data_IF_384568240583
#
_entry.id   IF_384568240583
#
_cell.length_a   1.000
_cell.length_b   1.000
_cell.length_c   1.000
_cell.angle_alpha   90.00
_cell.angle_beta   90.00
_cell.angle_gamma   90.00
#
_symmetry.space_group_name_H-M   'P 1'
#
loop_
_entity.id
_entity.type
_entity.pdbx_description
1 polymer ?
#
# COMPACT_ATOMS: atom_id res chain seq x y z
N UNK A 1 -11.25 17.89 6.21
CA UNK A 1 -11.62 16.96 7.50
C UNK A 1 -11.44 15.76 7.10
N UNK A 2 -10.24 15.02 7.84
CA UNK A 2 -10.35 13.54 7.51
C UNK A 2 -10.98 12.62 8.64
N UNK A 3 -11.79 12.88 9.68
CA UNK A 3 -12.47 12.86 11.10
C UNK A 3 -13.53 12.14 10.37
N UNK A 4 -13.90 11.10 10.82
CA UNK A 4 -15.11 10.50 10.95
C UNK A 4 -15.49 10.01 11.97
N UNK A 5 -16.45 9.30 12.17
CA UNK A 5 -17.55 9.17 13.11
C UNK A 5 -17.20 7.62 13.82
N UNK A 6 -16.85 7.48 14.69
CA UNK A 6 -16.21 5.90 15.70
C UNK A 6 -16.89 5.11 14.96
N UNK A 7 -18.48 4.68 15.23
CA UNK A 7 -19.49 3.96 14.74
C UNK A 7 -19.11 3.57 13.30
N UNK A 8 -19.09 4.89 12.11
CA UNK A 8 -18.92 4.92 10.94
C UNK A 8 -17.62 3.64 10.82
N UNK A 9 -16.76 3.92 11.72
CA UNK A 9 -15.76 3.23 11.32
C UNK A 9 -16.02 1.94 12.02
N UNK A 10 -15.76 1.49 12.82
CA UNK A 10 -16.63 0.41 13.61
C UNK A 10 -17.72 -0.46 12.37
N UNK A 11 -18.04 0.16 11.25
CA UNK A 11 -19.19 -0.65 10.74
C UNK A 11 -18.61 -0.38 9.06
N UNK A 12 -17.58 -0.01 8.98
CA UNK A 12 -16.47 -0.18 8.05
C UNK A 12 -16.04 -1.49 8.16
N UNK A 13 -15.22 -1.62 9.01
CA UNK A 13 -14.53 -2.58 9.93
C UNK A 13 -14.78 -3.50 9.91
N UNK A 14 -16.04 -4.12 10.23
CA UNK A 14 -16.98 -5.05 10.87
C UNK A 14 -17.30 -5.88 9.22
N UNK A 15 -17.47 -4.51 8.25
CA UNK A 15 -17.71 -5.13 6.94
C UNK A 15 -16.40 -5.84 5.89
N UNK A 16 -15.61 -4.96 6.63
CA UNK A 16 -14.21 -5.32 5.62
C UNK A 16 -14.02 -6.94 6.38
N UNK A 17 -14.37 -7.00 8.21
CA UNK A 17 -13.74 -8.65 8.11
C UNK A 17 -14.79 -9.80 8.04
N UNK A 18 -16.25 -9.53 7.43
CA UNK A 18 -17.16 -9.72 6.84
C UNK A 18 -17.29 -10.05 5.27
N UNK A 19 -16.20 -9.59 4.47
CA UNK A 19 -15.58 -9.37 3.33
C UNK A 19 -16.23 -10.83 2.08
N UNK A 20 -15.37 -11.94 2.65
CA UNK A 20 -15.49 -13.15 2.62
C UNK A 20 -17.21 -13.83 2.41
N UNK A 21 -17.44 -13.34 3.38
CA UNK A 21 -18.89 -13.81 3.50
C UNK A 21 -19.90 -12.97 2.37
N UNK A 22 -19.82 -12.17 1.82
CA UNK A 22 -20.69 -11.36 0.81
C UNK A 22 -20.10 -11.97 -0.61
N UNK A 23 -21.46 -11.72 -1.66
CA UNK A 23 -21.21 -11.69 -3.21
C UNK A 23 -20.37 -10.28 -3.27
N UNK A 24 -19.58 -10.38 -4.36
CA UNK A 24 -18.90 -9.27 -4.82
C UNK A 24 -19.90 -7.68 -5.16
N UNK A 25 -20.98 -7.90 -5.43
CA UNK A 25 -22.28 -6.97 -5.62
C UNK A 25 -22.58 -6.74 -4.13
N UNK A 26 -23.17 -7.71 -3.40
CA UNK A 26 -23.53 -7.20 -1.94
C UNK A 26 -22.60 -6.41 -1.07
N UNK A 27 -21.11 -6.82 -1.08
CA UNK A 27 -19.74 -5.74 -0.49
C UNK A 27 -19.94 -4.27 -1.46
N UNK A 28 -19.68 -4.35 -2.21
CA UNK A 28 -20.05 -3.09 -3.57
C UNK A 28 -21.15 -2.35 -2.88
N UNK A 29 -22.07 -2.57 -2.80
CA UNK A 29 -23.72 -2.01 -2.53
C UNK A 29 -23.42 -1.67 -1.32
N UNK A 30 -23.00 -2.36 -0.45
CA UNK A 30 -22.95 -2.04 1.27
C UNK A 30 -21.94 -1.38 1.64
N UNK A 31 -20.50 -1.08 0.77
CA UNK A 31 -19.83 -0.39 1.12
C UNK A 31 -20.15 1.12 0.31
N UNK A 32 -20.91 0.92 -0.70
CA UNK A 32 -21.65 2.79 -1.23
C UNK A 32 -22.77 3.39 -0.33
N UNK A 33 -22.91 2.43 0.39
CA UNK A 33 -23.92 2.93 1.00
C UNK A 33 -23.54 3.56 2.37
N UNK A 34 -22.53 2.76 3.01
CA UNK A 34 -21.42 3.58 4.26
C UNK A 34 -20.69 5.15 3.41
N UNK A 35 -20.37 4.60 2.43
CA UNK A 35 -19.62 5.85 1.41
C UNK A 35 -20.41 7.21 1.69
N UNK A 36 -21.28 6.61 1.11
CA UNK A 36 -22.49 7.47 1.07
C UNK A 36 -23.04 9.12 2.31
N UNK A 37 -22.93 8.47 3.59
CA UNK A 37 -23.08 9.22 4.69
C UNK A 37 -21.71 10.10 5.10
N UNK A 38 -20.82 9.88 4.31
CA UNK A 38 -19.55 11.00 4.28
C UNK A 38 -20.01 12.43 3.20
N UNK A 39 -19.56 13.59 3.47
CA UNK A 39 -19.88 14.11 2.49
C UNK A 39 -18.93 14.27 1.40
N UNK A 40 -19.58 14.52 0.62
CA UNK A 40 -19.06 14.51 -1.53
C UNK A 40 -17.66 15.08 -0.91
N UNK A 41 -16.74 14.22 -1.87
CA UNK A 41 -15.31 14.51 -1.99
C UNK A 41 -14.29 14.09 -0.47
N UNK A 42 -14.90 13.53 0.45
CA UNK A 42 -14.02 13.05 1.65
C UNK A 42 -13.01 12.50 1.01
N UNK A 43 -12.25 12.22 1.25
CA UNK A 43 -10.81 11.74 0.78
C UNK A 43 -10.72 9.96 1.54
N UNK A 44 -11.64 9.75 2.83
CA UNK A 44 -11.58 8.53 3.21
C UNK A 44 -12.71 7.65 2.45
N UNK A 45 -13.95 8.45 1.71
CA UNK A 45 -14.72 7.94 0.98
C UNK A 45 -14.05 7.25 -0.48
N UNK A 46 -13.28 8.13 -0.90
CA UNK A 46 -12.55 7.44 -2.39
C UNK A 46 -11.23 6.55 -1.85
N UNK A 47 -11.13 6.53 -0.63
CA UNK A 47 -9.93 5.51 0.12
C UNK A 47 -10.64 4.44 0.44
N UNK A 48 -11.93 3.94 0.62
CA UNK A 48 -12.46 3.18 0.67
C UNK A 48 -13.75 2.54 -0.36
N UNK A 49 -13.87 3.12 -1.75
CA UNK A 49 -14.04 2.82 -2.47
C UNK A 49 -12.65 2.45 -3.42
N UNK A 50 -11.56 2.77 -3.50
CA UNK A 50 -10.47 2.52 -4.06
C UNK A 50 -10.45 1.12 -3.66
N UNK A 51 -10.19 0.48 -2.41
CA UNK A 51 -9.63 -0.50 -1.41
C UNK A 51 -11.28 -1.56 -2.17
N UNK A 52 -12.45 -1.27 -2.21
CA UNK A 52 -13.09 -1.99 -2.25
C UNK A 52 -12.57 -2.66 -4.80
N UNK A 53 -12.49 -1.49 -5.25
CA UNK A 53 -12.06 -2.00 -6.61
C UNK A 53 -11.07 -2.47 -6.48
N UNK A 54 -10.02 -2.65 -6.08
CA UNK A 54 -8.75 -3.19 -5.41
C UNK A 54 -9.21 -5.00 -5.14
N UNK A 55 -9.69 -5.34 -4.17
CA UNK A 55 -10.29 -6.09 -3.63
C UNK A 55 -11.02 -6.59 -4.80
N UNK A 56 -11.73 -6.47 -5.37
CA UNK A 56 -12.42 -6.99 -6.76
C UNK A 56 -11.69 -7.19 -8.09
N UNK A 57 -10.47 -6.99 -8.30
CA UNK A 57 -9.67 -6.65 -9.48
C UNK A 57 -10.28 -5.80 -10.32
N UNK A 58 -10.27 -4.56 -9.74
CA UNK A 58 -10.80 -3.51 -11.04
C UNK A 58 -10.12 -2.56 -11.03
N UNK A 59 -8.58 -2.44 -11.36
CA UNK A 59 -7.03 -1.94 -10.69
C UNK A 59 -7.32 -0.58 -11.42
N UNK A 60 -7.81 -0.33 -12.69
CA UNK A 60 -8.19 0.68 -13.51
C UNK A 60 -8.91 1.50 -12.40
N UNK A 61 -10.09 1.60 -11.89
CA UNK A 61 -10.96 1.85 -11.22
C UNK A 61 -10.05 2.66 -9.85
N UNK A 62 -9.82 1.12 -9.44
CA UNK A 62 -9.04 1.86 -8.16
C UNK A 62 -7.84 3.09 -8.01
N UNK A 63 -6.81 2.79 -8.75
CA UNK A 63 -6.13 3.55 -9.14
C UNK A 63 -6.28 4.81 -9.32
N UNK A 64 -7.35 5.50 -9.88
CA UNK A 64 -7.65 6.47 -9.93
C UNK A 64 -8.48 7.11 -8.59
N UNK A 65 -9.11 6.14 -7.65
CA UNK A 65 -9.57 6.59 -6.80
C UNK A 65 -8.60 6.40 -5.59
N UNK A 66 -7.84 5.50 -5.71
CA UNK A 66 -6.52 6.35 -4.52
C UNK A 66 -6.02 7.53 -4.58
N UNK A 67 -5.34 7.90 -5.80
CA UNK A 67 -4.84 8.82 -6.14
C UNK A 67 -6.02 10.34 -5.93
N UNK A 68 -6.63 9.82 -5.99
CA UNK A 68 -7.77 11.33 -5.76
C UNK A 68 -8.27 11.18 -4.33
N UNK A 69 -8.12 10.00 -3.21
CA UNK A 69 -7.86 10.17 -1.84
C UNK A 69 -6.30 10.77 -1.34
N UNK A 70 -5.49 10.30 -1.79
CA UNK A 70 -4.34 10.79 -1.42
C UNK A 70 -4.23 12.82 -1.76
N UNK A 71 -4.52 13.03 -3.27
CA UNK A 71 -4.86 14.14 -3.80
C UNK A 71 -5.74 15.44 -2.56
N UNK A 72 -6.99 14.42 -1.93
CA UNK A 72 -8.07 14.95 -1.00
C UNK A 72 -7.69 15.05 0.42
N UNK A 73 -6.04 14.58 0.72
CA UNK A 73 -5.44 14.86 1.93
C UNK A 73 -5.61 13.67 3.06
N UNK A 74 -5.66 12.52 2.26
CA UNK A 74 -5.78 11.61 3.18
C UNK A 74 -4.88 11.39 3.91
N UNK A 75 -4.99 11.28 4.96
CA UNK A 75 -4.10 11.49 6.62
C UNK A 75 -4.36 10.07 7.80
N UNK A 76 -3.45 10.46 8.71
CA UNK A 76 -3.27 9.21 9.35
C UNK A 76 -3.11 7.46 8.92
N UNK A 77 -3.62 6.51 9.48
CA UNK A 77 -3.26 5.53 9.20
C UNK A 77 -3.23 4.75 7.58
N UNK A 78 -4.40 5.50 7.21
CA UNK A 78 -5.34 4.77 5.86
C UNK A 78 -4.28 5.70 5.03
N UNK A 79 -3.91 6.60 4.85
CA UNK A 79 -2.68 7.25 4.20
C UNK A 79 -1.08 6.41 3.71
N UNK A 80 -0.95 5.73 4.65
CA UNK A 80 0.16 4.81 4.39
C UNK A 80 -0.59 3.59 3.87
N UNK A 81 -1.51 3.14 4.14
CA UNK A 81 -2.28 2.10 3.47
C UNK A 81 -2.44 2.10 2.57
N UNK A 82 -3.31 3.55 1.70
CA UNK A 82 -3.57 4.02 0.45
C UNK A 82 -2.18 3.64 -0.30
N UNK A 83 -0.92 4.54 -0.15
CA UNK A 83 0.23 4.71 -0.95
C UNK A 83 0.56 2.76 -1.21
N UNK A 84 0.63 2.01 0.01
CA UNK A 84 0.79 0.41 -0.34
C UNK A 84 -0.10 -0.20 -1.10
N UNK A 85 -1.31 -0.12 -1.22
CA UNK A 85 -2.65 -0.67 -2.01
C UNK A 85 -2.20 0.20 -3.45
N UNK A 86 -2.10 1.22 -3.49
CA UNK A 86 -1.98 2.08 -4.85
C UNK A 86 -0.62 1.76 -5.83
N UNK A 87 0.25 1.47 -5.00
CA UNK A 87 1.68 1.14 -5.64
C UNK A 87 1.57 -0.21 -6.11
N UNK A 88 1.06 -1.76 -5.52
CA UNK A 88 0.22 -2.96 -5.67
C UNK A 88 -0.54 -2.81 -7.16
N UNK A 89 -1.76 -1.78 -7.04
CA UNK A 89 -2.45 -1.66 -8.07
C UNK A 89 -1.85 -1.10 -9.02
N UNK A 90 -0.60 -0.32 -9.34
CA UNK A 90 -0.31 0.37 -10.40
C UNK A 90 0.72 -0.95 -10.80
N UNK A 91 1.38 -1.44 -9.66
CA UNK A 91 2.41 -3.20 -10.38
C UNK A 91 1.64 -3.64 -11.29
N UNK A 92 0.35 -4.19 -10.73
CA UNK A 92 -0.69 -4.86 -11.19
C UNK A 92 -1.06 -4.61 -12.84
N UNK A 93 -1.45 -3.11 -13.23
CA UNK A 93 -1.32 -2.23 -14.02
C UNK A 93 -0.32 -2.46 -14.79
N UNK A 94 0.83 -2.82 -14.95
CA UNK A 94 1.89 -2.50 -15.62
C UNK A 94 3.13 -1.19 -15.36
N UNK A 95 3.00 -0.33 -14.52
CA UNK A 95 3.37 0.84 -13.95
C UNK A 95 4.23 0.69 -12.55
N UNK A 96 4.98 -0.17 -12.27
CA UNK A 96 5.39 -0.62 -11.62
C UNK A 96 7.05 0.79 -11.00
N UNK A 97 7.07 1.01 -11.54
CA UNK A 97 8.36 2.50 -11.72
C UNK A 97 7.44 3.77 -10.80
N UNK A 98 6.20 3.90 -10.94
CA UNK A 98 5.28 4.99 -10.49
C UNK A 98 5.45 4.23 -8.49
N UNK A 99 5.07 2.96 -8.99
CA UNK A 99 4.80 2.02 -7.28
C UNK A 99 6.45 2.44 -6.63
N UNK A 100 6.97 2.11 -7.42
CA UNK A 100 8.61 2.65 -6.45
C UNK A 100 8.83 3.64 -6.23
N UNK A 101 8.41 4.99 -6.64
CA UNK A 101 8.57 6.32 -6.57
C UNK A 101 7.63 6.32 -4.85
N UNK A 102 6.69 6.11 -5.54
CA UNK A 102 5.74 6.28 -4.04
C UNK A 102 6.22 5.60 -2.44
N UNK A 103 6.17 4.24 -2.88
CA UNK A 103 6.59 3.34 -1.71
C UNK A 103 8.28 4.40 -1.23
N UNK A 104 9.06 4.25 -1.72
CA UNK A 104 10.32 5.16 -2.14
C UNK A 104 10.03 6.37 -0.54
N UNK A 105 9.33 7.01 -1.21
CA UNK A 105 8.79 8.48 -0.57
C UNK A 105 8.00 8.15 -0.04
N UNK A 106 7.26 6.93 0.79
CA UNK A 106 6.95 6.51 1.94
C UNK A 106 7.74 6.28 2.76
N UNK A 107 8.79 5.55 2.70
CA UNK A 107 9.40 4.79 3.30
C UNK A 107 10.65 5.90 4.13
N UNK A 108 10.50 7.03 3.37
CA UNK A 108 11.60 8.49 3.67
C UNK A 108 10.91 9.21 4.29
N UNK A 109 9.72 9.06 4.64
CA UNK A 109 8.31 10.11 5.05
C UNK A 109 8.48 9.84 6.46
N UNK A 110 8.49 8.38 6.85
CA UNK A 110 7.66 8.35 8.02
C UNK A 110 8.21 6.61 8.66
N UNK A 111 8.13 6.57 10.03
CA UNK A 111 8.00 5.03 10.40
C UNK A 111 7.30 4.83 11.47
N UNK A 112 6.50 3.48 11.40
CA UNK A 112 5.59 2.87 11.90
C UNK A 112 5.44 1.87 11.67
N UNK A 113 3.96 0.96 12.17
CA UNK A 113 4.03 -0.51 12.35
C UNK A 113 3.97 -1.70 11.37
N UNK A 114 3.81 -0.38 10.03
CA UNK A 114 3.74 -0.54 8.23
C UNK A 114 5.04 -0.59 7.98
N UNK A 115 5.88 -0.41 8.34
CA UNK A 115 7.29 -0.12 7.98
C UNK A 115 7.90 -1.14 6.85
N UNK A 116 7.94 -2.52 7.86
CA UNK A 116 8.45 -4.55 7.01
C UNK A 116 6.98 -4.19 5.76
N UNK A 117 5.94 -3.76 6.09
CA UNK A 117 4.80 -3.94 4.92
C UNK A 117 5.06 -2.50 3.52
N UNK A 118 5.39 -1.71 4.00
CA UNK A 118 6.40 -0.48 3.01
C UNK A 118 7.55 -1.55 2.35
N UNK A 119 7.93 -2.33 2.90
CA UNK A 119 9.29 -2.47 2.12
C UNK A 119 9.10 -4.07 1.10
N UNK A 120 8.24 -4.83 2.24
CA UNK A 120 7.41 -5.47 1.40
C UNK A 120 7.59 -5.53 -0.20
N UNK A 121 6.37 -4.35 0.10
CA UNK A 121 5.57 -4.03 -1.46
C UNK A 121 6.70 -3.86 -2.10
N UNK A 122 7.53 -2.44 -1.69
CA UNK A 122 8.73 -2.25 -2.39
C UNK A 122 10.03 -2.77 -3.26
N UNK A 123 10.20 -4.42 -2.39
CA UNK A 123 10.87 -5.22 -3.09
C UNK A 123 9.73 -5.75 -4.20
N UNK A 124 8.68 -5.97 -3.61
CA UNK A 124 7.92 -6.62 -4.98
C UNK A 124 7.98 -5.57 -5.72
N UNK A 125 7.98 -4.30 -6.04
CA UNK A 125 7.64 -3.18 -7.21
C UNK A 125 8.84 -2.93 -7.30
N UNK A 126 10.11 -3.39 -7.06
CA UNK A 126 11.60 -3.05 -7.89
C UNK A 126 11.48 -4.32 -8.90
N UNK A 127 10.95 -5.57 -8.19
CA UNK A 127 11.44 -6.57 -8.90
C UNK A 127 10.65 -6.35 -10.43
N UNK A 128 9.24 -6.15 -9.99
CA UNK A 128 8.16 -5.95 -11.44
C UNK A 128 9.09 -4.96 -12.28
N UNK A 129 9.73 -3.93 -11.64
CA UNK A 129 10.42 -2.64 -12.17
C UNK A 129 11.61 -2.69 -12.95
N UNK A 130 11.79 -4.64 -12.34
CA UNK A 130 13.46 -4.77 -13.13
C UNK A 130 14.17 -4.60 -12.71
N UNK A 131 14.47 -4.17 -11.00
CA UNK A 131 15.59 -3.60 -10.49
C UNK A 131 15.74 -4.84 -9.22
N UNK A 132 15.52 -6.51 -9.53
CA UNK A 132 15.42 -7.16 -8.91
C UNK A 132 16.56 -7.35 -7.84
N UNK A 133 17.69 -7.19 -7.62
CA UNK A 133 18.63 -7.15 -6.98
C UNK A 133 18.68 -6.24 -5.52
N UNK A 134 18.06 -4.90 -6.01
CA UNK A 134 18.22 -3.78 -4.72
C UNK A 134 16.66 -4.40 -4.21
N UNK A 135 15.25 -4.79 -4.84
CA UNK A 135 14.23 -5.68 -4.07
C UNK A 135 14.94 -6.87 -2.88
N UNK A 136 16.03 -7.37 -3.36
CA UNK A 136 16.57 -8.55 -3.01
C UNK A 136 17.49 -7.72 -1.60
N UNK A 137 17.79 -6.64 -1.85
CA UNK A 137 18.17 -5.46 -0.70
C UNK A 137 17.27 -5.25 0.06
N UNK A 138 16.20 -4.65 -0.41
CA UNK A 138 15.39 -3.91 0.75
C UNK A 138 14.38 -5.48 1.37
N UNK A 139 14.50 -6.32 0.51
CA UNK A 139 13.59 -7.51 1.37
C UNK A 139 14.42 -7.98 2.46
N UNK A 140 15.74 -9.06 2.38
CA UNK A 140 16.62 -8.68 3.26
C UNK A 140 17.10 -7.63 5.09
N UNK A 141 17.05 -6.46 4.20
CA UNK A 141 17.20 -5.17 4.70
C UNK A 141 15.79 -5.89 6.04
N UNK A 142 14.66 -5.70 5.75
CA UNK A 142 13.57 -5.87 6.41
C UNK A 142 13.73 -6.87 7.12
N UNK A 143 14.03 -8.39 6.99
CA UNK A 143 14.18 -9.52 7.66
C UNK A 143 15.55 -9.63 8.33
N UNK A 144 16.49 -9.06 8.31
CA UNK A 144 16.99 -8.96 9.34
C UNK A 144 16.99 -8.86 11.06
N UNK A 145 16.10 -7.78 11.31
CA UNK A 145 15.81 -7.20 12.49
C UNK A 145 14.72 -8.50 13.11
N UNK A 146 14.44 -9.40 12.38
CA UNK A 146 13.76 -10.36 12.80
C UNK A 146 14.46 -11.55 12.84
N UNK A 147 15.21 -11.73 12.73
CA UNK A 147 16.30 -13.33 12.11
C UNK A 147 16.89 -13.66 14.04
N UNK A 148 16.73 -14.86 14.67
CA UNK A 148 17.41 -15.41 15.34
C UNK A 148 19.13 -15.36 15.90
N UNK A 149 19.36 -15.17 14.35
CA UNK A 149 21.02 -15.43 14.22
C UNK A 149 21.22 -14.61 12.60
N UNK A 150 22.67 -14.62 12.70
CA UNK A 150 23.07 -14.15 11.08
C UNK A 150 22.33 -12.72 10.97
N UNK A 151 21.80 -11.70 12.22
CA UNK A 151 21.18 -10.19 11.62
C UNK A 151 22.03 -9.41 11.01
N UNK A 152 23.65 -9.56 11.62
CA UNK A 152 24.71 -8.71 11.13
C UNK A 152 24.97 -8.84 10.07
N UNK A 153 25.01 -10.01 9.33
CA UNK A 153 25.65 -10.70 8.11
C UNK A 153 24.65 -10.67 6.76
N UNK A 154 23.28 -11.27 7.35
CA UNK A 154 22.44 -10.38 6.43
C UNK A 154 21.62 -9.00 6.58
N UNK A 155 21.85 -8.31 7.34
CA UNK A 155 22.06 -6.60 7.48
C UNK A 155 23.05 -5.82 6.55
N UNK A 156 24.23 -6.66 6.61
CA UNK A 156 25.14 -6.47 5.45
C UNK A 156 25.32 -6.49 4.21
N UNK A 157 24.88 -7.88 3.58
CA UNK A 157 24.49 -8.27 2.24
C UNK A 157 23.25 -7.12 2.12
N UNK A 158 22.58 -6.64 2.62
CA UNK A 158 21.43 -5.87 2.15
C UNK A 158 21.56 -4.73 2.14
N UNK A 159 22.51 -4.77 2.31
CA UNK A 159 23.14 -2.95 2.42
C UNK A 159 23.95 -3.19 1.10
N UNK A 160 24.77 -3.85 0.54
CA UNK A 160 25.80 -4.23 -0.63
C UNK A 160 24.97 -4.61 -2.25
N UNK A 161 23.29 -5.29 -1.46
CA UNK A 161 22.80 -5.18 -2.76
C UNK A 161 21.46 -4.40 -2.91
N UNK A 162 21.31 -2.99 -2.00
CA UNK A 162 20.73 -2.13 -2.35
C UNK A 162 21.59 -0.78 -2.67
N UNK A 163 22.72 -0.65 -2.97
CA UNK A 163 23.66 -0.04 -3.29
C UNK A 163 23.39 -0.46 -5.44
N UNK A 164 23.65 0.62 -6.07
CA UNK A 164 23.58 0.41 -7.58
C UNK A 164 24.87 -0.15 -7.86
N UNK A 165 25.07 -1.68 -8.29
CA UNK A 165 26.46 -1.48 -8.19
C UNK A 165 27.39 -0.27 -9.91
N UNK A 166 28.13 -0.56 -9.32
CA UNK A 166 29.09 0.40 -9.75
C UNK A 166 29.56 -0.24 -11.03
N UNK A 167 28.78 0.68 -12.57
CA UNK A 167 29.02 0.49 -13.48
C UNK A 167 30.24 -0.67 -13.67
N UNK A 168 29.88 -1.64 -14.59
CA UNK A 168 30.99 -2.39 -14.76
C UNK A 168 31.74 -1.55 -16.30
N UNK A 169 33.35 -1.20 -16.28
CA UNK A 169 33.41 -0.45 -17.06
C UNK A 169 33.63 -1.54 -19.20
#
# INVERSE_FOLDING_TARGET
MNDTDPDWERRVAALWDAFDAHTPGDFSARMTALVRELPTGHPVAAYERASVHDALGHEVAAAGLYRDALAGGLAGPRRRQAVIQYASTLRNLGRPAEGVTLLTAERDAASDALDDAVAAFLALTLADAGRAREAVGVALGALAPHLPSYTRSVGRYARELAEPSPEQP
#
